data_IF_602841969474
#
_entry.id   IF_602841969474
#
_cell.length_a   1.000
_cell.length_b   1.000
_cell.length_c   1.000
_cell.angle_alpha   90.00
_cell.angle_beta   90.00
_cell.angle_gamma   90.00
#
_symmetry.space_group_name_H-M   'P 1'
#
loop_
_entity.id
_entity.type
_entity.pdbx_description
1 polymer ?
#
# COMPACT_ATOMS: atom_id res chain seq x y z
N UNK A 1 10.92 -38.62 17.97
CA UNK A 1 11.21 -37.56 19.33
C UNK A 1 9.79 -36.54 19.55
N UNK A 2 9.27 -36.93 20.58
CA UNK A 2 7.63 -36.31 20.69
C UNK A 2 8.08 -34.87 21.30
N UNK A 3 8.14 -33.54 20.42
CA UNK A 3 8.05 -32.49 21.49
C UNK A 3 6.62 -32.15 22.44
N UNK A 4 6.60 -31.91 23.62
CA UNK A 4 5.43 -31.95 24.43
C UNK A 4 5.23 -30.00 24.33
N UNK A 5 4.03 -29.87 24.26
CA UNK A 5 3.60 -28.52 23.79
C UNK A 5 3.59 -28.20 25.23
N UNK A 6 3.97 -27.39 26.71
CA UNK A 6 3.48 -26.73 28.00
C UNK A 6 2.69 -25.68 27.75
N UNK A 7 1.36 -25.41 27.43
CA UNK A 7 0.89 -24.23 27.55
C UNK A 7 1.20 -23.53 29.31
N UNK A 8 1.70 -22.39 29.15
CA UNK A 8 2.39 -21.13 29.80
C UNK A 8 0.60 -20.39 30.03
N UNK A 9 0.63 -19.78 31.22
CA UNK A 9 -0.66 -18.64 31.20
C UNK A 9 -0.63 -17.34 30.12
N UNK A 10 -1.47 -17.28 29.96
CA UNK A 10 -2.03 -15.98 28.84
C UNK A 10 -1.66 -15.28 29.75
N UNK A 11 -0.45 -14.00 29.53
CA UNK A 11 -0.33 -12.78 30.51
C UNK A 11 -0.88 -11.79 29.49
N UNK A 12 -2.17 -11.36 29.90
CA UNK A 12 -2.99 -10.04 29.09
C UNK A 12 -1.78 -9.03 29.77
N UNK A 13 -1.01 -8.45 28.20
CA UNK A 13 -0.62 -7.15 28.77
C UNK A 13 -1.30 -5.98 27.53
N UNK A 14 -1.87 -5.20 27.92
CA UNK A 14 -1.85 -4.34 27.06
C UNK A 14 -0.79 -3.38 26.22
N UNK A 15 -0.41 -3.58 25.28
CA UNK A 15 0.52 -2.39 24.78
C UNK A 15 1.77 -3.05 24.39
N UNK A 16 1.88 -4.19 24.28
CA UNK A 16 3.35 -4.53 23.49
C UNK A 16 3.14 -5.37 22.09
N UNK A 17 3.84 -4.97 21.52
CA UNK A 17 4.33 -5.60 19.72
C UNK A 17 5.02 -6.30 20.28
N UNK A 18 4.74 -7.92 20.83
CA UNK A 18 5.49 -8.50 20.73
C UNK A 18 5.05 -9.50 20.14
N UNK A 19 5.71 -10.00 18.81
CA UNK A 19 5.36 -10.89 17.90
C UNK A 19 6.45 -12.27 18.57
N UNK A 20 5.52 -13.61 19.01
CA UNK A 20 6.12 -14.95 20.21
C UNK A 20 7.21 -15.04 19.07
N UNK A 21 8.56 -15.07 19.20
CA UNK A 21 9.44 -15.31 18.39
C UNK A 21 10.07 -17.04 18.40
N UNK A 22 10.10 -16.92 17.39
CA UNK A 22 10.30 -18.74 16.68
C UNK A 22 11.91 -18.35 17.72
N UNK A 23 11.54 -19.01 18.65
CA UNK A 23 12.99 -19.89 19.78
C UNK A 23 13.85 -21.44 18.85
N UNK A 24 14.81 -20.83 18.11
CA UNK A 24 15.66 -22.24 18.18
C UNK A 24 16.56 -22.43 19.31
N UNK A 25 16.02 -23.43 19.73
CA UNK A 25 17.04 -23.64 20.86
C UNK A 25 18.98 -23.82 20.61
N UNK A 26 19.56 -22.91 21.19
CA UNK A 26 20.74 -23.45 21.19
C UNK A 26 21.64 -24.28 22.61
N UNK A 27 22.47 -24.61 21.66
CA UNK A 27 22.70 -25.95 22.33
C UNK A 27 23.80 -25.72 23.68
N UNK A 28 23.60 -24.55 23.82
CA UNK A 28 24.89 -24.09 24.55
C UNK A 28 24.74 -23.15 25.99
N UNK A 29 22.79 -22.91 25.99
CA UNK A 29 22.51 -22.79 27.26
C UNK A 29 23.24 -20.44 27.31
N UNK A 30 23.58 -20.24 26.41
CA UNK A 30 24.18 -18.92 26.24
C UNK A 30 22.32 -17.99 25.55
N UNK A 31 21.28 -17.01 26.46
CA UNK A 31 20.72 -16.55 26.13
C UNK A 31 21.30 -15.38 25.63
N UNK A 32 21.73 -15.22 24.21
CA UNK A 32 21.92 -14.21 23.08
C UNK A 32 20.83 -13.72 23.03
N UNK A 33 20.17 -12.53 23.95
CA UNK A 33 19.01 -11.52 23.66
C UNK A 33 19.11 -10.54 22.59
N UNK A 34 19.32 -11.25 21.32
CA UNK A 34 19.64 -10.31 20.16
C UNK A 34 17.92 -9.94 19.92
N UNK A 35 17.43 -9.59 20.29
CA UNK A 35 16.04 -8.59 19.84
C UNK A 35 16.05 -7.86 18.34
N UNK A 36 15.69 -8.85 17.38
CA UNK A 36 15.85 -8.24 16.08
C UNK A 36 14.90 -6.99 16.24
N UNK A 37 14.95 -6.07 16.33
CA UNK A 37 14.18 -4.71 16.35
C UNK A 37 14.35 -4.10 15.15
N UNK A 38 13.84 -4.70 14.21
CA UNK A 38 13.60 -4.10 12.81
C UNK A 38 13.60 -2.57 12.84
N UNK A 39 14.08 -1.87 11.85
CA UNK A 39 13.51 -0.45 12.32
C UNK A 39 12.53 -0.21 11.23
N UNK A 40 11.79 -0.05 12.03
CA UNK A 40 10.23 0.08 11.30
C UNK A 40 10.14 1.45 10.68
N UNK A 41 10.36 1.84 9.53
CA UNK A 41 10.56 3.08 8.78
C UNK A 41 9.37 4.10 9.02
N UNK A 42 9.24 5.24 9.47
CA UNK A 42 7.85 6.27 9.29
C UNK A 42 7.41 6.44 8.24
N UNK A 43 6.13 6.31 8.33
CA UNK A 43 5.30 6.28 7.04
C UNK A 43 5.85 7.60 6.09
N UNK A 44 5.58 7.47 4.54
CA UNK A 44 5.84 8.62 4.09
C UNK A 44 4.95 9.62 4.07
N UNK A 45 5.47 11.08 3.80
CA UNK A 45 4.71 12.15 4.34
C UNK A 45 4.17 12.47 2.94
N UNK A 46 2.68 12.93 3.30
CA UNK A 46 1.62 13.20 2.32
C UNK A 46 1.09 11.36 1.91
N UNK A 47 1.53 10.42 2.34
CA UNK A 47 0.59 8.80 1.99
C UNK A 47 0.08 8.45 3.25
N UNK A 48 -1.05 8.97 3.55
CA UNK A 48 -2.13 8.39 4.49
C UNK A 48 -2.04 6.84 4.76
N UNK A 49 -2.36 6.56 6.25
CA UNK A 49 -1.83 4.85 6.08
C UNK A 49 -3.76 4.95 6.84
N UNK A 50 -4.74 4.22 6.40
CA UNK A 50 -6.04 4.21 7.00
C UNK A 50 -5.95 2.92 8.34
N UNK A 51 -6.77 2.80 9.25
CA UNK A 51 -6.66 2.47 9.89
C UNK A 51 -8.23 1.33 9.77
N UNK A 52 -8.32 0.03 10.29
CA UNK A 52 -9.38 -0.73 10.00
C UNK A 52 -10.87 -0.23 9.54
N UNK A 53 -10.90 0.50 11.07
CA UNK A 53 -12.26 1.50 11.59
C UNK A 53 -12.33 2.40 10.10
N UNK A 54 -11.47 2.68 9.79
CA UNK A 54 -11.73 4.50 8.93
C UNK A 54 -11.89 3.77 7.62
N UNK A 55 -11.08 2.79 7.40
CA UNK A 55 -11.68 2.12 6.07
C UNK A 55 -13.03 1.41 5.49
N UNK A 56 -13.27 0.82 7.40
CA UNK A 56 -14.77 0.46 7.21
C UNK A 56 -15.98 1.76 6.50
N UNK A 57 -15.93 2.99 7.02
CA UNK A 57 -16.51 3.95 6.45
C UNK A 57 -16.05 4.40 5.22
N UNK A 58 -15.20 4.30 4.96
CA UNK A 58 -14.58 4.67 3.36
C UNK A 58 -15.49 3.87 2.43
N UNK A 59 -14.95 2.41 2.89
CA UNK A 59 -15.71 1.73 2.15
C UNK A 59 -17.18 1.83 1.58
N UNK A 60 -17.64 2.18 2.93
CA UNK A 60 -19.40 2.44 2.62
C UNK A 60 -19.68 3.82 1.95
N UNK A 61 -18.79 4.63 2.19
CA UNK A 61 -18.93 6.12 1.03
C UNK A 61 -18.95 5.29 -0.52
N UNK A 62 -17.78 5.26 -1.01
CA UNK A 62 -17.20 4.66 -2.04
C UNK A 62 -18.75 3.75 -2.84
N UNK A 63 -19.43 2.92 -1.93
CA UNK A 63 -20.15 1.85 -2.38
C UNK A 63 -21.50 2.58 -2.81
N UNK A 64 -21.88 3.88 -1.48
CA UNK A 64 -22.71 4.78 -1.74
C UNK A 64 -22.77 5.64 -3.18
N UNK A 65 -22.06 6.08 -3.44
CA UNK A 65 -21.49 6.92 -4.80
C UNK A 65 -21.93 5.81 -6.04
N UNK A 66 -21.04 5.25 -5.56
CA UNK A 66 -21.04 3.82 -7.18
C UNK A 66 -22.57 3.31 -7.17
N UNK A 67 -23.11 3.06 -6.26
CA UNK A 67 -24.79 2.93 -6.42
C UNK A 67 -25.33 4.05 -6.71
N UNK A 68 -25.52 4.59 -6.45
CA UNK A 68 -25.91 5.98 -7.35
C UNK A 68 -25.45 6.38 -8.71
N UNK A 69 -24.23 6.44 -9.15
CA UNK A 69 -23.86 6.15 -10.58
C UNK A 69 -24.66 4.99 -11.73
N UNK A 70 -24.55 3.84 -10.83
CA UNK A 70 -25.39 2.81 -11.40
C UNK A 70 -26.99 2.76 -11.90
N UNK A 71 -27.47 3.82 -10.97
CA UNK A 71 -29.15 4.12 -11.12
C UNK A 71 -29.08 4.71 -11.77
N UNK A 72 -28.29 5.53 -12.54
CA UNK A 72 -28.30 6.23 -14.01
C UNK A 72 -27.65 5.72 -14.85
N UNK A 73 -27.29 4.33 -15.10
CA UNK A 73 -26.80 3.72 -16.07
C UNK A 73 -25.50 3.90 -16.40
N UNK A 74 -24.58 4.59 -14.77
CA UNK A 74 -23.21 4.07 -15.10
C UNK A 74 -22.34 3.03 -14.49
N UNK A 75 -21.17 2.30 -15.00
CA UNK A 75 -20.84 1.25 -14.64
C UNK A 75 -19.48 2.07 -14.38
N UNK A 76 -18.47 1.87 -12.97
CA UNK A 76 -17.28 1.70 -12.77
C UNK A 76 -16.32 1.27 -13.18
N UNK A 77 -15.00 2.18 -13.90
CA UNK A 77 -13.86 1.52 -14.85
C UNK A 77 -12.71 2.58 -13.99
N UNK A 78 -11.52 1.19 -13.59
CA UNK A 78 -10.45 1.98 -13.21
C UNK A 78 -9.27 2.01 -14.35
N UNK A 79 -8.68 2.48 -14.42
CA UNK A 79 -7.85 2.38 -15.67
C UNK A 79 -6.53 2.75 -15.07
N UNK A 80 -5.40 2.71 -15.76
CA UNK A 80 -4.12 2.25 -15.19
C UNK A 80 -3.38 3.40 -14.12
N UNK A 81 -2.71 3.03 -12.93
CA UNK A 81 -2.34 3.74 -12.01
C UNK A 81 -0.91 4.48 -12.48
N UNK A 82 -0.64 3.97 -13.68
CA UNK A 82 0.74 4.41 -14.49
C UNK A 82 0.06 4.53 -15.77
N UNK A 83 1.20 5.83 -16.37
CA UNK A 83 1.00 5.85 -18.00
C UNK A 83 1.96 6.64 -18.56
N UNK A 84 2.21 6.69 -19.32
CA UNK A 84 3.41 7.34 -20.68
C UNK A 84 3.74 8.58 -20.13
N UNK A 85 4.51 9.28 -19.45
CA UNK A 85 4.62 10.85 -19.39
C UNK A 85 4.58 11.69 -19.95
N UNK A 86 4.30 11.84 -21.86
CA UNK A 86 4.13 12.11 -22.75
C UNK A 86 2.78 12.24 -22.77
N UNK A 87 1.76 11.41 -22.81
CA UNK A 87 0.58 11.16 -22.27
C UNK A 87 -0.18 12.09 -20.95
N UNK A 88 0.57 12.29 -19.90
CA UNK A 88 0.33 13.69 -18.83
C UNK A 88 1.31 14.89 -19.25
N UNK A 89 1.78 15.05 -20.24
CA UNK A 89 1.97 16.34 -20.89
C UNK A 89 1.47 17.17 -21.32
N UNK A 90 0.17 17.38 -20.84
CA UNK A 90 -0.66 18.50 -21.36
C UNK A 90 -0.01 20.04 -21.11
N UNK A 91 0.75 20.94 -22.34
CA UNK A 91 1.30 22.10 -22.25
C UNK A 91 0.61 22.76 -20.87
N UNK A 92 1.57 22.98 -20.01
CA UNK A 92 0.63 23.98 -18.84
C UNK A 92 1.59 23.35 -17.21
N UNK A 93 1.31 24.08 -15.99
CA UNK A 93 2.03 24.45 -14.83
C UNK A 93 1.79 23.51 -13.98
N UNK A 94 1.46 22.04 -14.57
CA UNK A 94 0.89 20.84 -13.42
C UNK A 94 2.25 19.85 -13.95
N UNK A 95 3.21 20.02 -14.82
CA UNK A 95 4.54 18.96 -15.22
C UNK A 95 5.61 19.02 -13.63
N UNK A 96 5.48 20.14 -12.63
CA UNK A 96 5.91 20.21 -11.06
C UNK A 96 5.13 19.07 -10.19
N UNK A 97 3.96 18.74 -10.51
CA UNK A 97 3.44 17.96 -9.43
C UNK A 97 3.29 16.06 -9.88
N UNK A 98 4.23 15.70 -11.07
CA UNK A 98 4.15 14.55 -11.53
C UNK A 98 5.32 13.87 -11.14
N UNK A 99 4.74 12.32 -10.42
CA UNK A 99 5.70 11.47 -9.66
C UNK A 99 6.04 10.77 -10.84
N UNK A 100 7.29 10.35 -11.20
CA UNK A 100 8.14 10.01 -12.60
C UNK A 100 8.18 8.36 -11.90
N UNK A 101 8.55 7.94 -12.55
CA UNK A 101 8.61 6.19 -12.26
C UNK A 101 9.83 5.73 -13.26
N UNK A 102 10.67 4.62 -12.72
CA UNK A 102 12.17 4.13 -13.82
C UNK A 102 11.42 2.64 -13.59
N UNK A 103 11.47 2.07 -14.27
CA UNK A 103 11.65 0.56 -14.57
C UNK A 103 12.93 -0.26 -14.15
N UNK A 104 13.42 -0.85 -13.02
CA UNK A 104 14.59 -1.93 -13.04
C UNK A 104 14.87 -2.15 -14.11
N UNK A 105 16.70 -1.37 -14.48
CA UNK A 105 17.36 -2.63 -15.57
C UNK A 105 16.48 -1.67 -16.73
N UNK A 106 15.69 -0.56 -17.02
CA UNK A 106 15.72 0.06 -18.59
C UNK A 106 16.77 1.08 -18.23
N UNK A 107 17.43 1.28 -20.01
CA UNK A 107 18.25 2.52 -19.92
C UNK A 107 17.20 3.71 -20.30
N UNK A 108 15.83 3.56 -19.94
CA UNK A 108 14.62 4.72 -20.46
C UNK A 108 14.66 4.90 -19.51
N UNK A 109 15.39 6.38 -19.08
CA UNK A 109 14.91 7.30 -17.86
C UNK A 109 13.67 7.96 -17.88
N UNK A 110 12.48 7.58 -17.12
CA UNK A 110 11.84 8.81 -16.63
C UNK A 110 10.53 8.54 -17.88
N UNK A 111 10.42 7.61 -18.70
CA UNK A 111 9.33 7.55 -19.84
C UNK A 111 7.37 7.03 -18.69
N UNK A 112 7.65 6.71 -18.03
CA UNK A 112 6.71 6.54 -17.28
C UNK A 112 6.34 7.34 -16.10
N UNK A 113 4.95 7.52 -15.28
CA UNK A 113 4.24 8.30 -14.56
C UNK A 113 3.57 8.21 -13.57
N UNK A 114 2.99 7.74 -12.57
CA UNK A 114 1.50 8.13 -11.74
C UNK A 114 0.60 8.92 -12.76
N UNK A 115 -0.08 8.72 -12.76
CA UNK A 115 -1.22 9.67 -13.09
C UNK A 115 -1.62 10.90 -11.98
N UNK A 116 -2.27 11.99 -12.33
CA UNK A 116 -2.15 12.63 -11.17
C UNK A 116 -3.71 12.79 -11.16
N UNK A 117 -4.70 12.78 -11.93
CA UNK A 117 -6.37 12.96 -12.03
C UNK A 117 -6.68 11.61 -12.59
N UNK A 118 -8.41 11.63 -12.89
CA UNK A 118 -9.00 10.05 -13.25
C UNK A 118 -9.36 10.99 -15.07
N UNK A 119 -9.19 11.96 -15.35
CA UNK A 119 -9.73 12.64 -16.64
C UNK A 119 -8.55 12.37 -17.94
N UNK A 120 -7.53 12.66 -17.74
CA UNK A 120 -6.29 11.93 -18.47
C UNK A 120 -6.43 11.07 -18.86
N UNK A 121 -6.07 9.55 -18.37
CA UNK A 121 -6.65 8.33 -18.28
C UNK A 121 -7.83 7.61 -18.65
N UNK A 122 -8.87 8.47 -18.40
CA UNK A 122 -10.21 8.05 -18.85
C UNK A 122 -10.38 8.37 -20.28
N UNK A 123 -10.00 9.55 -20.67
CA UNK A 123 -10.04 10.07 -22.21
C UNK A 123 -9.05 9.20 -22.89
N UNK A 124 -7.91 8.45 -22.39
CA UNK A 124 -6.92 8.04 -23.31
C UNK A 124 -7.21 6.47 -23.71
N UNK A 125 -8.62 5.82 -22.34
CA UNK A 125 -8.72 4.80 -22.38
C UNK A 125 -10.08 4.45 -23.59
N UNK A 126 -11.19 5.70 -23.36
CA UNK A 126 -12.15 5.64 -24.64
C UNK A 126 -11.41 6.03 -25.89
N UNK A 127 -10.02 6.19 -26.40
CA UNK A 127 -9.88 6.60 -27.86
C UNK A 127 -8.80 5.51 -27.89
N UNK A 128 -8.99 4.04 -26.86
CA UNK A 128 -8.28 3.33 -27.72
C UNK A 128 -8.76 1.97 -28.55
#
# INVERSE_FOLDING_TARGET
MRGRLVGGPALNTCGSKYFPGIFLDNPRGRRIAHTWRLPIKKAVSGFIEWSPKIKSIEEKWVRRIADHGRRHGFVPVETAAVEYLSTLQIKGEIEKEIYCLTKPGSDMSKDLALHYDLTVPLARYVTE
#
